data_IF_348371414125
#
_entry.id   IF_348371414125
#
_cell.length_a   1.000
_cell.length_b   1.000
_cell.length_c   1.000
_cell.angle_alpha   90.00
_cell.angle_beta   90.00
_cell.angle_gamma   90.00
#
_symmetry.space_group_name_H-M   'P 1'
#
loop_
_entity.id
_entity.type
_entity.pdbx_description
1 polymer ?
#
# COMPACT_ATOMS: atom_id res chain seq x y z
N UNK A 1 -17.77 10.76 1.04
CA UNK A 1 -17.81 9.35 0.43
C UNK A 1 -17.44 9.49 -0.99
N UNK A 2 -16.70 9.83 -1.39
CA UNK A 2 -16.14 10.78 -2.78
C UNK A 2 -14.62 10.96 -3.63
N UNK A 3 -13.73 10.87 -2.30
CA UNK A 3 -12.57 11.02 -2.54
C UNK A 3 -11.25 9.88 -3.27
N UNK A 4 -12.01 8.54 -2.89
CA UNK A 4 -11.26 7.56 -3.25
C UNK A 4 -11.09 7.35 -4.87
N UNK A 5 -12.55 7.33 -5.49
CA UNK A 5 -12.86 7.06 -7.01
C UNK A 5 -11.73 8.32 -7.92
N UNK A 6 -11.75 9.21 -7.44
CA UNK A 6 -10.64 10.68 -8.33
C UNK A 6 -9.15 10.55 -7.83
N UNK A 7 -8.84 9.62 -6.85
CA UNK A 7 -7.32 9.39 -6.84
C UNK A 7 -6.53 8.41 -7.85
N UNK A 8 -7.43 7.60 -8.11
CA UNK A 8 -7.36 6.43 -8.96
C UNK A 8 -7.26 7.20 -10.52
N UNK A 9 -7.74 8.17 -11.11
CA UNK A 9 -8.16 9.07 -12.22
C UNK A 9 -6.51 9.32 -12.83
N UNK A 10 -5.28 9.69 -12.69
CA UNK A 10 -4.80 10.96 -12.69
C UNK A 10 -3.18 10.23 -12.63
N UNK A 11 -2.67 9.35 -13.22
CA UNK A 11 -1.23 8.79 -13.63
C UNK A 11 0.09 8.27 -12.72
N UNK A 12 -0.62 8.85 -11.35
CA UNK A 12 0.01 8.20 -10.08
C UNK A 12 -0.15 6.75 -9.79
N UNK A 13 0.96 5.88 -9.61
CA UNK A 13 0.44 3.93 -9.32
C UNK A 13 -0.61 4.26 -8.21
N UNK A 14 -1.57 3.40 -8.75
CA UNK A 14 -2.43 3.07 -7.42
C UNK A 14 -1.33 2.49 -6.07
N UNK A 15 -0.51 1.71 -6.67
CA UNK A 15 0.01 0.53 -5.69
C UNK A 15 1.43 1.78 -4.79
N UNK A 16 1.61 2.58 -5.21
CA UNK A 16 2.41 3.19 -4.70
C UNK A 16 1.98 4.22 -3.80
N UNK A 17 0.70 4.89 -4.04
CA UNK A 17 -0.19 5.72 -3.21
C UNK A 17 -0.74 4.92 -2.21
N UNK A 18 -1.15 3.31 -2.53
CA UNK A 18 -1.46 2.56 -1.38
C UNK A 18 -0.67 2.17 -0.44
N UNK A 19 1.03 1.91 -0.53
CA UNK A 19 2.43 1.78 -0.06
C UNK A 19 2.23 3.07 0.96
N UNK A 20 2.14 4.17 0.53
CA UNK A 20 2.96 5.75 1.13
C UNK A 20 1.33 5.77 2.30
N UNK A 21 0.23 6.13 1.83
CA UNK A 21 -0.90 5.65 2.90
C UNK A 21 -1.01 4.90 4.27
N UNK A 22 -0.32 3.61 3.77
CA UNK A 22 -0.27 2.33 4.68
C UNK A 22 0.83 2.79 5.46
N UNK A 23 1.99 3.00 5.07
CA UNK A 23 3.44 3.75 6.30
C UNK A 23 2.79 4.56 6.91
N UNK A 24 2.34 5.29 6.05
CA UNK A 24 1.88 6.76 6.87
C UNK A 24 0.81 6.25 7.86
N UNK A 25 0.14 5.36 7.86
CA UNK A 25 -1.27 4.61 8.98
C UNK A 25 -0.12 3.86 9.51
N UNK A 26 1.26 3.36 9.68
CA UNK A 26 1.11 2.37 10.07
C UNK A 26 0.83 0.96 10.05
N UNK A 27 0.48 0.43 9.03
CA UNK A 27 -0.15 -0.78 8.48
C UNK A 27 0.95 -1.92 7.92
N UNK A 28 1.67 -0.56 6.89
CA UNK A 28 3.32 -1.50 7.16
C UNK A 28 4.35 -0.71 7.51
N UNK A 29 5.08 -1.82 8.00
CA UNK A 29 6.27 -1.41 8.81
C UNK A 29 7.44 -0.60 8.15
N UNK A 30 8.31 -0.29 8.31
CA UNK A 30 9.49 -0.24 7.61
C UNK A 30 10.82 -0.10 7.87
N UNK A 31 11.60 -1.10 8.15
CA UNK A 31 12.81 -1.63 8.76
C UNK A 31 14.03 -1.48 7.64
N UNK A 32 14.41 -0.25 7.92
CA UNK A 32 15.54 0.34 7.11
C UNK A 32 14.91 0.43 5.46
N UNK A 33 15.47 -0.24 4.65
CA UNK A 33 15.17 -0.48 3.24
C UNK A 33 14.07 -2.15 3.20
N UNK A 34 13.80 -2.14 4.36
CA UNK A 34 12.81 -3.59 4.35
C UNK A 34 11.67 -2.87 4.29
N UNK A 35 10.36 -3.75 3.94
CA UNK A 35 8.76 -3.52 4.00
C UNK A 35 8.14 -4.80 4.37
N UNK A 36 7.52 -4.51 5.69
CA UNK A 36 6.81 -5.26 6.31
C UNK A 36 5.31 -5.42 6.29
N UNK A 37 4.29 -6.64 6.22
CA UNK A 37 3.22 -6.25 6.14
C UNK A 37 2.75 -7.28 7.21
N UNK A 38 1.73 -7.00 8.33
CA UNK A 38 1.42 -8.25 9.33
C UNK A 38 2.47 -9.15 9.77
N UNK A 39 3.59 -8.55 10.25
CA UNK A 39 4.63 -9.55 10.14
C UNK A 39 5.12 -10.40 8.83
N UNK A 40 5.13 -10.30 7.60
CA UNK A 40 5.11 -11.01 6.80
C UNK A 40 6.74 -9.76 5.73
N UNK A 41 7.45 -10.27 5.72
CA UNK A 41 8.44 -8.83 4.97
C UNK A 41 7.68 -9.03 3.28
N UNK A 42 7.07 -8.09 2.31
CA UNK A 42 6.66 -7.99 1.05
C UNK A 42 7.90 -7.50 -0.02
N UNK A 43 8.17 -6.61 0.79
CA UNK A 43 9.78 -6.29 -0.18
C UNK A 43 10.81 -5.45 -0.01
N UNK A 44 11.37 -5.19 -0.20
CA UNK A 44 12.92 -4.45 -0.96
C UNK A 44 12.56 -3.26 -1.18
N UNK A 45 12.71 -2.16 -0.73
CA UNK A 45 12.53 -1.04 -1.56
C UNK A 45 11.18 -0.88 -2.11
N UNK A 46 10.72 0.77 -2.13
CA UNK A 46 9.66 0.94 -2.60
C UNK A 46 8.90 0.53 -3.76
N UNK A 47 9.82 0.17 -5.12
CA UNK A 47 9.71 -0.65 -6.15
C UNK A 47 9.21 -2.23 -5.86
N UNK A 48 9.88 -2.71 -4.90
CA UNK A 48 9.88 -4.66 -4.96
C UNK A 48 8.12 -4.54 -4.49
N UNK A 49 7.79 -3.61 -3.59
CA UNK A 49 6.78 -3.53 -3.08
C UNK A 49 5.39 -3.26 -3.63
N UNK A 50 5.59 -2.34 -4.54
CA UNK A 50 4.78 -1.82 -5.73
C UNK A 50 4.39 -3.10 -6.45
N UNK A 51 5.30 -3.89 -7.01
CA UNK A 51 5.45 -5.05 -7.56
C UNK A 51 4.81 -5.77 -7.17
N UNK A 52 5.29 -5.76 -6.39
CA UNK A 52 4.08 -7.38 -4.88
C UNK A 52 2.86 -6.57 -5.28
N UNK A 53 2.58 -5.68 -4.52
CA UNK A 53 1.06 -5.08 -4.56
C UNK A 53 0.38 -5.26 -5.85
N UNK A 54 1.00 -4.93 -6.71
CA UNK A 54 0.55 -5.37 -8.09
C UNK A 54 0.28 -6.70 -8.46
N UNK A 55 1.15 -7.84 -8.30
CA UNK A 55 0.54 -9.22 -8.34
C UNK A 55 -0.03 -9.72 -7.67
N UNK A 56 0.54 -9.28 -6.32
CA UNK A 56 -0.76 -9.73 -5.34
C UNK A 56 -1.98 -8.35 -5.19
N UNK A 57 -3.01 -8.36 -6.11
CA UNK A 57 -4.43 -7.92 -5.47
C UNK A 57 -4.71 -8.12 -4.72
N UNK A 58 -4.84 -9.46 -4.17
CA UNK A 58 -5.87 -9.59 -2.58
C UNK A 58 -4.86 -8.50 -1.47
N UNK A 59 -3.63 -8.82 -1.42
CA UNK A 59 -2.67 -8.32 -0.46
C UNK A 59 -3.46 -6.66 -0.58
N UNK A 60 -3.04 -6.08 -1.70
CA UNK A 60 -3.52 -4.49 -2.13
C UNK A 60 -5.27 -4.63 -1.92
N UNK A 61 -6.16 -4.87 -1.81
CA UNK A 61 -7.80 -5.04 -1.50
C UNK A 61 -7.35 -5.07 -0.15
N UNK A 62 -6.97 -5.75 0.48
CA UNK A 62 -6.95 -5.84 1.98
C UNK A 62 -6.56 -4.93 2.55
N UNK A 63 -4.52 -4.24 2.18
CA UNK A 63 -4.37 -3.16 2.38
C UNK A 63 -5.54 -1.95 2.18
N UNK A 64 -5.63 -1.51 1.25
CA UNK A 64 -6.86 -0.90 0.63
C UNK A 64 -8.24 -0.53 2.36
N UNK A 65 -8.54 -1.32 2.18
CA UNK A 65 -9.80 -1.69 3.56
C UNK A 65 -9.25 -1.49 5.18
N UNK A 66 -8.15 -1.79 4.87
CA UNK A 66 -7.50 -1.18 6.47
C UNK A 66 -6.97 -0.05 6.24
N UNK A 67 -6.47 0.44 5.56
CA UNK A 67 -6.79 2.18 5.31
C UNK A 67 -7.52 2.81 5.56
N UNK A 68 -8.47 2.47 4.68
CA UNK A 68 -9.84 3.25 4.59
C UNK A 68 -10.57 2.74 6.25
N UNK A 69 -10.36 1.88 7.26
CA UNK A 69 -11.27 1.39 8.27
C UNK A 69 -9.86 2.41 9.50
N UNK A 70 -9.23 2.82 8.96
CA UNK A 70 -7.93 4.10 10.24
C UNK A 70 -8.12 5.49 9.23
N UNK A 71 -9.64 5.28 8.93
CA UNK A 71 -10.14 6.93 8.72
C UNK A 71 -10.73 7.04 9.69
#
# INVERSE_FOLDING_TARGET
QAEFDLMFAGGVSREGELLDLAVSKNIIAKAGAWYEFEGNKIGQGKEAVKEFLKADKKTADKLEKMIRAAI
#
